data_IF_377486857277
#
_entry.id   IF_377486857277
#
_cell.length_a   1.000
_cell.length_b   1.000
_cell.length_c   1.000
_cell.angle_alpha   90.00
_cell.angle_beta   90.00
_cell.angle_gamma   90.00
#
_symmetry.space_group_name_H-M   'P 1'
#
loop_
_entity.id
_entity.type
_entity.pdbx_description
1 polymer ?
#
# COMPACT_ATOMS: atom_id res chain seq x y z
N UNK A 1 33.56 -32.21 -63.80
CA UNK A 1 34.26 -32.06 -62.86
C UNK A 1 34.54 -30.60 -62.22
N UNK A 2 34.32 -30.38 -60.92
CA UNK A 2 34.87 -29.63 -60.14
C UNK A 2 34.11 -29.92 -58.81
N UNK A 3 34.49 -29.94 -57.61
CA UNK A 3 34.46 -30.53 -56.58
C UNK A 3 33.83 -30.11 -55.19
N UNK A 4 32.85 -30.69 -54.78
CA UNK A 4 32.48 -30.50 -53.37
C UNK A 4 33.48 -30.83 -52.05
N UNK A 5 33.69 -28.93 -51.89
CA UNK A 5 34.50 -29.22 -50.62
C UNK A 5 33.60 -29.23 -48.89
N UNK A 6 33.37 -30.39 -48.80
CA UNK A 6 33.20 -30.58 -47.50
C UNK A 6 33.85 -30.63 -46.62
N UNK A 7 33.35 -29.45 -46.13
CA UNK A 7 34.64 -28.98 -44.62
C UNK A 7 33.96 -29.15 -43.31
N UNK A 8 34.40 -30.65 -43.27
CA UNK A 8 33.88 -31.21 -41.88
C UNK A 8 34.50 -30.10 -40.80
N UNK A 9 33.56 -29.22 -39.68
CA UNK A 9 33.89 -28.26 -39.39
C UNK A 9 33.66 -29.51 -37.46
N UNK A 10 34.45 -30.13 -36.68
CA UNK A 10 34.46 -30.92 -36.23
C UNK A 10 33.96 -29.95 -34.46
N UNK A 11 32.72 -29.68 -34.16
CA UNK A 11 31.91 -29.31 -33.17
C UNK A 11 32.39 -30.13 -31.98
N UNK A 12 33.22 -29.42 -31.37
CA UNK A 12 34.04 -30.27 -29.89
C UNK A 12 32.31 -29.52 -28.85
N UNK A 13 31.64 -30.70 -28.71
CA UNK A 13 30.39 -30.63 -27.84
C UNK A 13 31.10 -30.76 -26.11
N UNK A 14 31.41 -29.31 -25.85
CA UNK A 14 31.79 -29.56 -24.32
C UNK A 14 31.43 -30.37 -23.06
N UNK A 15 31.17 -31.44 -22.33
CA UNK A 15 30.68 -32.24 -21.79
C UNK A 15 29.81 -31.19 -21.11
N UNK A 16 28.56 -31.44 -20.85
CA UNK A 16 27.09 -31.01 -20.09
C UNK A 16 27.31 -31.58 -18.90
N UNK A 17 28.25 -31.43 -18.31
CA UNK A 17 28.10 -31.37 -16.36
C UNK A 17 27.03 -31.86 -15.69
N UNK A 18 26.39 -32.43 -15.76
CA UNK A 18 25.38 -33.02 -15.10
C UNK A 18 25.76 -32.52 -13.43
N UNK A 19 24.94 -30.68 -13.09
CA UNK A 19 24.88 -30.71 -11.82
C UNK A 19 23.96 -31.36 -11.29
N UNK A 20 24.36 -32.25 -10.56
CA UNK A 20 23.84 -33.19 -9.82
C UNK A 20 22.53 -31.93 -8.78
N UNK A 21 21.74 -32.06 -9.34
CA UNK A 21 20.54 -30.96 -8.86
C UNK A 21 19.55 -32.13 -7.91
N UNK A 22 20.41 -31.97 -6.04
CA UNK A 22 20.12 -32.58 -5.03
C UNK A 22 18.50 -32.17 -4.59
N UNK A 23 17.79 -32.51 -4.95
CA UNK A 23 16.12 -31.66 -4.77
C UNK A 23 16.28 -31.41 -2.96
N UNK A 24 16.15 -29.93 -2.99
CA UNK A 24 15.25 -29.72 -1.69
C UNK A 24 14.05 -30.43 -0.90
N UNK A 25 14.31 -30.71 0.15
CA UNK A 25 12.61 -31.07 1.16
C UNK A 25 12.37 -29.81 0.52
N UNK A 26 10.77 -30.79 0.53
CA UNK A 26 9.69 -29.71 -0.03
C UNK A 26 9.03 -28.57 1.06
N UNK A 27 9.88 -28.77 2.63
CA UNK A 27 9.57 -28.24 3.34
C UNK A 27 10.24 -26.87 3.05
N UNK A 28 11.42 -27.30 2.71
CA UNK A 28 12.51 -26.14 2.68
C UNK A 28 11.89 -25.33 1.12
N UNK A 29 11.88 -25.66 0.03
CA UNK A 29 10.97 -24.58 -1.19
C UNK A 29 10.12 -24.38 -0.84
N UNK A 30 8.74 -24.45 0.34
CA UNK A 30 7.70 -23.97 0.68
C UNK A 30 8.26 -22.49 1.34
N UNK A 31 8.80 -22.77 2.25
CA UNK A 31 9.87 -21.35 3.09
C UNK A 31 10.41 -20.56 1.64
N UNK A 32 11.63 -21.34 1.18
CA UNK A 32 11.96 -20.35 0.06
C UNK A 32 10.77 -19.65 -0.53
N UNK A 33 9.73 -19.77 -1.61
CA UNK A 33 8.95 -19.45 -2.18
C UNK A 33 8.48 -18.41 -1.51
N UNK A 34 7.93 -18.64 -0.22
CA UNK A 34 6.90 -17.62 1.11
C UNK A 34 8.01 -16.28 1.05
N UNK A 35 9.45 -16.46 1.18
CA UNK A 35 10.32 -15.84 1.21
C UNK A 35 10.50 -14.69 -0.03
N UNK A 36 10.44 -15.39 -0.78
CA UNK A 36 10.44 -14.74 -2.34
C UNK A 36 9.09 -13.85 -2.53
N UNK A 37 8.40 -14.37 -2.56
CA UNK A 37 6.78 -13.70 -2.61
C UNK A 37 7.20 -12.71 -1.50
N UNK A 38 7.21 -12.58 -0.11
CA UNK A 38 7.68 -11.50 0.25
C UNK A 38 8.73 -10.18 0.21
N UNK A 39 9.89 -11.05 -0.22
CA UNK A 39 10.94 -9.91 -0.99
C UNK A 39 10.50 -8.92 -2.23
N UNK A 40 9.66 -9.68 -2.61
CA UNK A 40 9.15 -9.18 -3.95
C UNK A 40 7.54 -8.22 -3.59
N UNK A 41 6.77 -8.61 -3.01
CA UNK A 41 5.63 -7.57 -2.53
C UNK A 41 5.44 -7.14 -1.08
N UNK A 42 6.13 -7.78 -0.50
CA UNK A 42 6.65 -7.20 0.91
C UNK A 42 7.05 -5.61 1.09
N UNK A 43 6.47 -4.94 2.26
CA UNK A 43 7.03 -3.62 2.77
C UNK A 43 7.89 -3.50 4.27
N UNK A 44 8.96 -2.92 3.93
CA UNK A 44 10.35 -2.59 4.81
C UNK A 44 9.48 -2.20 6.01
N UNK A 45 10.17 -2.79 7.16
CA UNK A 45 9.65 -2.64 8.35
C UNK A 45 11.11 -2.57 9.03
N UNK A 46 10.68 -2.44 10.57
CA UNK A 46 12.24 -1.83 11.55
C UNK A 46 12.80 -3.38 11.59
N UNK A 47 14.45 -3.57 11.24
CA UNK A 47 15.14 -4.59 11.10
C UNK A 47 14.84 -5.52 12.56
N UNK A 48 14.52 -6.69 12.27
CA UNK A 48 14.34 -7.65 13.71
C UNK A 48 16.36 -7.74 13.91
N UNK A 49 16.49 -8.37 15.42
CA UNK A 49 17.81 -8.74 15.44
C UNK A 49 18.75 -9.31 14.77
N UNK A 50 18.00 -10.10 14.12
CA UNK A 50 18.86 -10.97 12.85
C UNK A 50 19.08 -10.22 11.69
N UNK A 51 18.32 -9.60 11.04
CA UNK A 51 18.40 -8.77 9.90
C UNK A 51 19.31 -7.44 10.25
N UNK A 52 19.21 -7.12 11.21
CA UNK A 52 20.37 -6.51 12.22
C UNK A 52 21.65 -6.81 12.10
N UNK A 53 21.66 -7.90 12.33
CA UNK A 53 23.24 -8.71 12.65
C UNK A 53 23.67 -8.72 11.11
N UNK A 54 22.59 -9.29 10.18
CA UNK A 54 23.47 -9.13 8.54
C UNK A 54 23.48 -7.93 7.94
N UNK A 55 23.16 -6.90 8.34
CA UNK A 55 22.62 -6.20 7.57
C UNK A 55 22.34 -5.88 6.61
N UNK A 56 21.27 -6.85 6.46
CA UNK A 56 19.60 -6.81 5.55
C UNK A 56 18.47 -6.19 5.58
N UNK A 57 17.76 -5.79 4.66
CA UNK A 57 16.57 -5.06 5.07
C UNK A 57 15.56 -6.37 5.36
N UNK A 58 14.80 -6.07 6.16
CA UNK A 58 13.74 -6.68 6.84
C UNK A 58 13.00 -6.08 5.56
N UNK A 59 12.18 -7.08 5.20
CA UNK A 59 10.73 -7.03 4.76
C UNK A 59 8.93 -7.85 5.20
N UNK A 60 8.28 -7.64 4.76
CA UNK A 60 7.03 -8.30 5.72
C UNK A 60 6.04 -8.05 4.82
N UNK A 61 5.16 -8.86 4.77
CA UNK A 61 3.60 -9.12 4.25
C UNK A 61 2.58 -8.83 5.42
N UNK A 62 1.51 -7.97 5.05
CA UNK A 62 0.71 -8.14 5.57
C UNK A 62 -0.06 -9.05 6.24
N UNK A 63 -0.35 -9.12 7.63
CA UNK A 63 -1.01 -10.24 8.82
C UNK A 63 -0.35 -11.47 8.35
N UNK A 64 1.29 -11.51 8.03
CA UNK A 64 2.26 -12.22 8.28
C UNK A 64 2.94 -12.07 9.55
N UNK A 65 3.56 -12.68 10.80
CA UNK A 65 4.47 -12.53 12.07
C UNK A 65 5.94 -12.69 11.73
N UNK A 66 6.31 -13.16 10.43
CA UNK A 66 7.90 -13.32 9.90
C UNK A 66 8.26 -12.72 8.93
N UNK A 67 9.36 -11.87 9.05
CA UNK A 67 10.22 -11.61 7.86
C UNK A 67 10.50 -12.56 6.88
N UNK A 68 10.97 -12.13 5.26
CA UNK A 68 11.39 -12.69 3.83
C UNK A 68 12.79 -13.88 5.20
N UNK A 69 13.65 -13.56 5.39
CA UNK A 69 14.82 -13.59 6.13
C UNK A 69 14.64 -14.72 7.04
N UNK A 70 13.67 -14.78 8.37
CA UNK A 70 13.43 -14.94 9.35
C UNK A 70 12.21 -16.78 8.28
N UNK A 71 11.78 -16.33 7.56
CA UNK A 71 10.72 -17.17 6.84
C UNK A 71 11.54 -18.22 5.89
N UNK A 72 12.89 -17.87 5.48
CA UNK A 72 13.51 -18.45 4.31
C UNK A 72 14.62 -19.58 5.91
N UNK A 73 14.76 -18.88 6.96
CA UNK A 73 15.52 -19.62 7.70
C UNK A 73 14.78 -20.98 8.78
N UNK A 74 13.38 -20.59 8.67
CA UNK A 74 12.19 -21.21 9.46
C UNK A 74 12.83 -20.90 11.01
N UNK A 75 12.66 -19.70 11.20
CA UNK A 75 13.17 -18.87 12.85
C UNK A 75 12.26 -18.19 13.02
N UNK A 76 11.41 -17.77 14.51
CA UNK A 76 11.18 -16.93 14.98
C UNK A 76 11.21 -15.52 14.33
N UNK A 77 10.53 -14.75 14.75
CA UNK A 77 10.77 -13.25 14.41
C UNK A 77 10.53 -12.07 15.53
N UNK A 78 11.11 -10.89 15.69
CA UNK A 78 10.80 -10.21 17.25
C UNK A 78 10.74 -9.64 16.61
N UNK A 79 10.23 -9.03 15.39
CA UNK A 79 9.47 -8.01 15.15
C UNK A 79 7.71 -7.81 14.55
N UNK A 80 7.88 -6.59 15.03
CA UNK A 80 5.96 -6.24 14.95
C UNK A 80 5.94 -5.48 13.37
N UNK A 81 4.91 -6.33 12.51
CA UNK A 81 4.78 -6.00 11.26
C UNK A 81 4.42 -4.61 11.06
N UNK A 82 5.00 -3.42 11.39
CA UNK A 82 4.35 -1.65 10.85
C UNK A 82 5.35 -1.45 10.11
N UNK A 83 4.56 -1.10 8.84
CA UNK A 83 5.43 -0.48 7.52
C UNK A 83 6.44 0.53 8.12
N UNK A 84 7.60 1.03 7.82
CA UNK A 84 8.28 2.29 8.01
C UNK A 84 8.16 3.28 7.54
N UNK A 85 7.42 3.20 6.32
CA UNK A 85 6.39 4.09 5.52
C UNK A 85 4.59 4.65 5.76
N UNK A 86 4.26 3.80 7.13
CA UNK A 86 3.26 4.21 7.50
C UNK A 86 3.02 5.50 7.82
N UNK A 87 3.59 5.61 8.80
CA UNK A 87 4.06 6.78 9.06
C UNK A 87 3.35 8.22 8.64
N UNK A 88 4.65 8.37 7.70
CA UNK A 88 4.63 9.69 7.00
C UNK A 88 3.21 9.59 6.26
N UNK A 89 2.99 8.75 5.44
CA UNK A 89 1.74 8.53 4.53
C UNK A 89 0.54 8.72 5.21
N UNK A 90 0.36 8.50 6.48
CA UNK A 90 -0.48 8.80 7.59
C UNK A 90 -0.88 10.22 8.03
N UNK A 91 0.61 10.20 8.44
CA UNK A 91 0.82 12.44 8.38
C UNK A 91 0.15 13.16 7.28
N UNK A 92 0.57 12.57 6.05
CA UNK A 92 0.11 13.36 4.40
C UNK A 92 -0.97 13.42 4.71
N UNK A 93 -1.69 11.97 4.46
CA UNK A 93 -3.17 12.01 4.49
C UNK A 93 -4.29 12.93 5.51
N UNK A 94 -3.72 12.74 6.46
CA UNK A 94 -4.38 13.86 7.94
C UNK A 94 -4.17 15.08 7.26
N UNK A 95 -3.03 15.76 7.24
CA UNK A 95 -2.98 17.05 6.18
C UNK A 95 -3.94 17.31 5.47
N UNK A 96 -4.37 16.45 4.69
CA UNK A 96 -5.25 16.61 2.89
C UNK A 96 -6.69 16.54 3.44
N UNK A 97 -7.07 15.66 4.53
CA UNK A 97 -8.06 15.72 5.31
C UNK A 97 -8.18 16.78 5.82
N UNK A 98 -7.55 17.42 6.74
CA UNK A 98 -7.64 18.87 7.70
C UNK A 98 -8.30 20.10 6.51
N UNK A 99 -7.29 20.05 5.64
CA UNK A 99 -7.16 21.33 4.75
C UNK A 99 -8.78 20.96 3.65
N UNK A 100 -9.25 20.20 3.43
CA UNK A 100 -10.47 19.76 3.09
C UNK A 100 -11.79 19.98 4.61
N UNK A 101 -11.62 19.64 5.32
CA UNK A 101 -11.99 20.28 6.20
C UNK A 101 -12.66 21.87 6.88
N UNK A 102 -11.46 22.20 6.67
CA UNK A 102 -11.55 24.34 6.70
C UNK A 102 -12.56 24.60 5.46
N UNK A 103 -11.92 23.56 4.31
CA UNK A 103 -12.66 24.76 3.10
C UNK A 103 -13.88 24.29 3.03
N UNK A 104 -14.14 23.06 3.44
CA UNK A 104 -15.95 22.52 3.37
C UNK A 104 -16.55 23.66 4.65
N UNK A 105 -15.58 23.71 5.71
CA UNK A 105 -16.40 25.25 7.02
C UNK A 105 -16.84 26.15 6.28
N UNK A 106 -15.49 27.02 5.63
CA UNK A 106 -15.67 27.95 5.02
C UNK A 106 -16.45 27.82 4.05
N UNK A 107 -16.71 26.99 3.19
CA UNK A 107 -18.10 26.90 2.27
C UNK A 107 -19.10 27.18 2.64
N UNK A 108 -20.00 26.47 4.08
CA UNK A 108 -20.64 26.34 5.00
C UNK A 108 -20.69 27.40 5.74
N UNK A 109 -20.01 28.37 5.87
CA UNK A 109 -20.25 29.77 6.77
C UNK A 109 -20.44 30.50 5.79
N UNK A 110 -19.96 30.55 4.67
CA UNK A 110 -20.54 31.47 3.57
C UNK A 110 -22.27 31.49 3.18
N UNK A 111 -22.52 29.79 3.07
CA UNK A 111 -23.68 29.68 2.55
C UNK A 111 -24.83 29.84 3.81
N UNK A 112 -24.23 30.24 5.42
CA UNK A 112 -25.04 30.51 5.77
C UNK A 112 -25.39 31.57 6.17
N UNK A 113 -24.29 32.66 5.74
CA UNK A 113 -24.17 33.97 5.95
C UNK A 113 -25.16 34.29 4.62
N UNK A 114 -25.52 33.78 3.76
CA UNK A 114 -25.92 34.37 2.36
C UNK A 114 -27.52 33.95 3.11
N UNK A 115 -27.46 32.79 3.35
CA UNK A 115 -29.08 32.21 3.43
C UNK A 115 -29.88 33.38 4.97
N UNK A 116 -28.74 33.78 5.67
CA UNK A 116 -29.40 34.46 6.66
C UNK A 116 -29.62 36.05 6.06
N UNK A 117 -28.86 36.68 5.12
CA UNK A 117 -29.03 37.93 4.68
C UNK A 117 -30.19 38.10 3.64
N UNK A 118 -30.64 36.93 3.02
CA UNK A 118 -31.75 36.37 1.83
C UNK A 118 -32.93 36.76 3.12
N UNK A 119 -32.74 35.86 4.03
CA UNK A 119 -33.79 35.54 5.15
C UNK A 119 -34.23 36.95 5.90
N UNK A 120 -33.42 37.55 6.47
CA UNK A 120 -33.33 38.78 6.55
C UNK A 120 -34.73 39.94 5.52
N UNK A 121 -33.93 39.75 4.31
CA UNK A 121 -34.57 40.87 3.28
C UNK A 121 -36.17 40.38 2.88
N UNK A 122 -36.22 38.81 3.20
CA UNK A 122 -37.03 38.44 2.64
C UNK A 122 -38.61 38.69 3.92
N UNK A 123 -38.15 38.88 5.06
CA UNK A 123 -38.91 38.81 6.57
C UNK A 123 -39.61 40.42 6.17
N UNK A 124 -38.75 41.33 5.75
CA UNK A 124 -38.78 42.79 5.94
C UNK A 124 -39.72 43.12 4.29
N UNK A 125 -40.03 42.28 3.21
CA UNK A 125 -40.16 42.58 2.12
C UNK A 125 -42.20 42.42 1.71
N UNK A 126 -42.40 41.05 3.29
CA UNK A 126 -43.51 41.08 2.96
C UNK A 126 -44.45 41.00 4.19
N UNK A 127 -44.70 42.51 4.85
CA UNK A 127 -45.30 42.25 6.20
C UNK A 127 -46.75 41.41 6.01
N UNK A 128 -47.60 41.26 5.11
CA UNK A 128 -48.48 40.96 4.92
C UNK A 128 -48.73 39.52 5.54
N UNK A 129 -47.56 38.64 5.20
CA UNK A 129 -47.74 37.02 6.15
C UNK A 129 -47.86 36.80 7.54
N UNK A 130 -47.89 37.53 8.31
CA UNK A 130 -48.69 37.47 9.58
C UNK A 130 -49.80 37.84 9.68
N UNK A 131 -50.75 37.51 9.08
CA UNK A 131 -51.89 37.93 9.30
C UNK A 131 -52.97 36.17 8.42
N UNK A 132 -52.15 35.69 8.25
CA UNK A 132 -53.05 33.98 7.74
C UNK A 132 -52.79 33.16 8.68
N UNK A 133 -52.39 32.98 9.69
CA UNK A 133 -51.91 31.64 10.53
C UNK A 133 -53.03 31.96 11.97
N UNK A 134 -54.26 32.85 12.02
CA UNK A 134 -55.31 33.33 12.46
C UNK A 134 -56.81 32.56 12.30
N UNK A 135 -56.60 32.36 11.20
CA UNK A 135 -58.33 32.35 10.69
C UNK A 135 -58.38 30.13 9.92
N UNK A 136 -58.55 29.35 11.04
CA UNK A 136 -59.12 28.18 11.45
C UNK A 136 -59.05 27.67 11.95
N UNK A 137 -59.67 28.39 13.55
CA UNK A 137 -59.87 27.56 14.54
C UNK A 137 -61.42 28.17 15.24
N UNK A 138 -62.44 27.67 14.44
CA UNK A 138 -63.99 27.59 15.03
C UNK A 138 -64.62 28.68 13.50
#
# INVERSE_FOLDING_TARGET
>A
MLTLVWTCIPVHLPAFLDVSEKSLPPSTIRRHKAADGIDQFGFEVMPCSRCEKRGAICKMVEGKKKCGLCVRLGRPCDVTGTPLNSLTRIITEAKRLDQREAEAEELLSRRREAFARLSVNWTSLCPSWNLVESASVI
#
